data_IF_255580552630
#
_entry.id   IF_255580552630
#
_cell.length_a   1.000
_cell.length_b   1.000
_cell.length_c   1.000
_cell.angle_alpha   90.00
_cell.angle_beta   90.00
_cell.angle_gamma   90.00
#
_symmetry.space_group_name_H-M   'P 1'
#
loop_
_entity.id
_entity.type
_entity.pdbx_description
1 polymer ?
#
# COMPACT_ATOMS: atom_id res chain seq x y z
N UNK A 1 21.84 -36.14 39.36
CA UNK A 1 21.29 -37.29 38.51
C UNK A 1 21.22 -36.42 37.00
N UNK A 2 21.48 -36.65 36.00
CA UNK A 2 22.23 -37.15 35.21
C UNK A 2 21.57 -36.73 33.85
N UNK A 3 21.70 -36.82 32.60
CA UNK A 3 22.88 -36.41 31.72
C UNK A 3 22.78 -35.78 30.65
N UNK A 4 23.76 -35.13 30.13
CA UNK A 4 24.06 -34.99 28.61
C UNK A 4 24.98 -35.88 28.53
N UNK A 5 24.79 -36.36 27.06
CA UNK A 5 25.68 -37.39 26.06
C UNK A 5 24.99 -37.46 24.75
N UNK A 6 25.99 -36.61 24.04
CA UNK A 6 26.18 -37.38 22.56
C UNK A 6 28.04 -37.11 21.99
N UNK A 7 28.58 -37.71 21.64
CA UNK A 7 29.92 -37.72 21.42
C UNK A 7 30.03 -39.27 20.74
N UNK A 8 30.10 -39.06 18.97
CA UNK A 8 31.18 -39.74 17.96
C UNK A 8 31.45 -40.86 18.05
N UNK A 9 31.83 -41.06 16.50
CA UNK A 9 32.83 -41.85 16.33
C UNK A 9 31.76 -43.16 14.98
N UNK A 10 31.67 -43.48 13.84
CA UNK A 10 31.99 -44.50 13.08
C UNK A 10 33.48 -45.24 12.93
N UNK A 11 33.61 -46.54 12.48
CA UNK A 11 33.96 -46.67 11.04
C UNK A 11 33.41 -48.31 10.93
N UNK A 12 33.62 -48.47 9.43
CA UNK A 12 33.90 -49.69 8.52
C UNK A 12 33.81 -51.13 8.91
N UNK A 13 33.06 -51.66 7.76
CA UNK A 13 33.96 -52.70 7.28
C UNK A 13 33.17 -53.38 6.25
N UNK A 14 34.06 -53.75 4.97
CA UNK A 14 33.33 -54.74 3.99
C UNK A 14 34.11 -56.17 4.17
N UNK A 15 33.20 -56.91 3.63
CA UNK A 15 33.97 -57.70 2.93
C UNK A 15 33.01 -58.51 1.87
N UNK A 16 33.16 -58.46 0.44
CA UNK A 16 32.79 -59.28 -0.63
C UNK A 16 33.04 -61.07 -0.81
N UNK A 17 32.10 -61.40 -1.35
CA UNK A 17 32.23 -62.48 -2.15
C UNK A 17 31.43 -62.41 -3.48
N UNK A 18 32.41 -62.53 -4.11
CA UNK A 18 31.95 -62.75 -6.04
C UNK A 18 31.04 -64.21 -6.25
N UNK A 19 30.36 -64.23 -6.47
CA UNK A 19 29.70 -65.41 -7.82
C UNK A 19 29.01 -65.17 -8.67
N UNK A 20 29.65 -65.33 -10.28
CA UNK A 20 28.88 -65.16 -11.25
C UNK A 20 29.32 -66.71 -11.83
N UNK A 21 27.71 -67.23 -12.80
CA UNK A 21 28.26 -67.33 -14.19
C UNK A 21 26.18 -66.87 -15.09
N UNK A 22 26.83 -66.22 -16.27
CA UNK A 22 26.55 -66.20 -17.34
C UNK A 22 24.83 -66.41 -18.02
N UNK A 23 24.53 -65.58 -18.98
CA UNK A 23 23.83 -65.78 -20.32
C UNK A 23 22.16 -65.62 -19.85
N UNK A 24 22.18 -63.95 -20.69
CA UNK A 24 21.16 -63.94 -21.48
C UNK A 24 19.68 -64.50 -21.01
N UNK A 25 19.28 -63.40 -21.20
CA UNK A 25 17.58 -62.62 -21.47
C UNK A 25 16.95 -61.36 -21.15
N UNK A 26 16.13 -61.11 -21.53
CA UNK A 26 14.75 -59.90 -21.32
C UNK A 26 14.56 -58.72 -20.98
N UNK A 27 15.34 -57.85 -21.80
CA UNK A 27 14.56 -56.44 -21.54
C UNK A 27 13.72 -56.27 -20.67
N UNK A 28 13.70 -54.89 -19.83
CA UNK A 28 12.39 -54.34 -19.79
C UNK A 28 12.83 -53.56 -18.37
N UNK A 29 13.49 -52.48 -18.89
CA UNK A 29 13.67 -51.05 -17.87
C UNK A 29 12.28 -50.00 -18.64
N UNK A 30 11.83 -50.30 -18.04
CA UNK A 30 10.62 -48.96 -18.29
C UNK A 30 11.19 -47.78 -17.71
N UNK A 31 11.41 -47.23 -18.86
CA UNK A 31 12.05 -45.79 -19.14
C UNK A 31 10.70 -44.86 -19.03
N UNK A 32 10.44 -44.31 -17.94
CA UNK A 32 9.56 -42.97 -17.68
C UNK A 32 10.13 -42.39 -19.01
N UNK A 33 10.15 -41.94 -20.39
CA UNK A 33 9.90 -40.93 -20.74
C UNK A 33 8.72 -40.23 -20.34
N UNK A 34 9.51 -39.07 -20.52
CA UNK A 34 8.89 -37.70 -20.31
C UNK A 34 8.34 -37.46 -21.76
N UNK A 35 7.82 -37.76 -22.03
CA UNK A 35 7.57 -37.39 -23.85
C UNK A 35 6.87 -36.21 -23.48
N UNK A 36 7.53 -34.97 -23.69
CA UNK A 36 6.99 -33.44 -23.61
C UNK A 36 6.25 -33.91 -24.77
N UNK A 37 4.56 -34.11 -25.14
CA UNK A 37 3.98 -34.29 -25.85
C UNK A 37 4.02 -32.88 -26.66
N UNK A 38 4.54 -32.26 -27.88
CA UNK A 38 4.87 -31.43 -28.12
C UNK A 38 3.72 -30.85 -29.43
N UNK A 39 2.52 -31.96 -29.02
CA UNK A 39 0.97 -31.19 -29.40
C UNK A 39 -0.02 -30.87 -28.52
N UNK A 40 0.78 -31.06 -27.38
CA UNK A 40 -0.54 -30.80 -26.19
C UNK A 40 0.21 -28.91 -25.82
N UNK A 41 1.87 -28.83 -26.16
CA UNK A 41 2.05 -27.63 -25.51
C UNK A 41 1.80 -26.67 -26.72
N UNK A 42 1.86 -27.16 -28.04
CA UNK A 42 1.00 -26.52 -29.24
C UNK A 42 0.06 -25.74 -29.29
N UNK A 43 -0.99 -26.55 -27.71
CA UNK A 43 -2.08 -26.06 -28.08
C UNK A 43 -2.33 -25.10 -26.92
N UNK A 44 -2.02 -24.82 -25.94
CA UNK A 44 -1.43 -23.89 -24.73
C UNK A 44 -1.01 -23.09 -25.45
N UNK A 45 0.08 -22.97 -26.33
CA UNK A 45 1.01 -22.10 -27.04
C UNK A 45 0.35 -21.12 -27.79
N UNK A 46 -1.10 -21.49 -28.72
CA UNK A 46 -2.16 -20.62 -29.21
C UNK A 46 -2.85 -20.04 -28.99
N UNK A 47 -3.47 -20.50 -27.54
CA UNK A 47 -4.51 -20.31 -26.53
C UNK A 47 -3.35 -18.85 -25.96
N UNK A 48 -2.66 -18.84 -25.52
CA UNK A 48 -1.57 -17.83 -24.43
C UNK A 48 -0.84 -16.76 -25.44
N UNK A 49 -0.39 -17.43 -26.86
CA UNK A 49 0.00 -16.08 -27.88
C UNK A 49 1.12 -15.80 -27.67
N UNK A 50 2.42 -16.75 -26.56
CA UNK A 50 3.37 -16.86 -26.41
C UNK A 50 3.64 -15.72 -25.14
N UNK A 51 2.74 -14.97 -24.63
CA UNK A 51 2.68 -14.12 -23.65
C UNK A 51 3.12 -15.26 -21.99
N UNK A 52 3.84 -14.43 -21.94
CA UNK A 52 4.61 -15.04 -20.78
C UNK A 52 4.50 -15.29 -19.33
N UNK A 53 3.33 -14.32 -19.26
CA UNK A 53 2.46 -14.53 -18.05
C UNK A 53 1.09 -14.42 -18.36
N UNK A 54 -0.02 -15.13 -18.92
CA UNK A 54 -1.33 -14.82 -19.20
C UNK A 54 -1.88 -15.15 -18.12
N UNK A 55 -1.52 -15.56 -17.13
CA UNK A 55 -2.75 -15.78 -15.72
C UNK A 55 -2.50 -14.79 -14.67
N UNK A 56 -3.72 -14.28 -14.94
CA UNK A 56 -3.72 -13.13 -13.71
C UNK A 56 -4.70 -13.27 -12.83
N UNK A 57 -4.85 -12.88 -11.03
CA UNK A 57 -5.43 -13.68 -10.28
C UNK A 57 -5.37 -12.40 -9.73
N UNK A 58 -6.76 -12.11 -8.68
CA UNK A 58 -7.03 -11.46 -7.74
C UNK A 58 -7.25 -11.21 -6.25
N UNK A 59 -6.86 -10.81 -5.34
CA UNK A 59 -7.03 -10.86 -4.37
C UNK A 59 -8.13 -9.71 -3.45
N UNK A 60 -9.36 -9.94 -2.67
CA UNK A 60 -10.24 -8.91 -2.48
C UNK A 60 -9.53 -9.10 -0.51
N UNK A 61 -9.25 -7.64 -0.30
CA UNK A 61 -9.11 -7.80 0.61
C UNK A 61 -10.14 -6.64 1.62
N UNK A 62 -10.28 -7.40 2.60
CA UNK A 62 -11.66 -7.16 3.65
C UNK A 62 -11.29 -7.61 4.93
N UNK A 63 -12.26 -6.46 6.02
CA UNK A 63 -12.11 -6.31 7.40
C UNK A 63 -12.52 -8.14 7.53
N UNK A 64 -12.63 -8.55 8.27
CA UNK A 64 -12.75 -9.65 8.96
C UNK A 64 -14.19 -10.17 9.77
N UNK A 65 -14.48 -8.65 10.34
CA UNK A 65 -16.12 -8.50 10.79
C UNK A 65 -16.57 -7.43 10.24
N UNK A 66 -16.37 -7.29 8.85
CA UNK A 66 -16.96 -6.42 7.32
C UNK A 66 -17.10 -5.15 7.96
N UNK A 67 -16.74 -4.47 9.03
CA UNK A 67 -16.84 -3.19 9.25
C UNK A 67 -15.63 -2.73 8.39
N UNK A 68 -15.55 -1.48 7.55
CA UNK A 68 -14.67 -0.02 7.10
C UNK A 68 -14.69 0.42 7.93
N UNK A 69 -13.13 0.65 8.72
CA UNK A 69 -12.61 1.46 9.87
C UNK A 69 -13.27 3.07 8.89
N UNK A 70 -14.04 4.03 9.75
CA UNK A 70 -14.13 5.11 9.59
C UNK A 70 -12.76 6.10 9.84
N UNK A 71 -12.22 7.14 8.71
CA UNK A 71 -11.13 8.12 9.15
C UNK A 71 -11.82 8.98 9.54
N UNK A 72 -12.05 9.77 10.98
CA UNK A 72 -12.60 11.09 11.31
C UNK A 72 -11.02 12.19 11.70
N UNK A 73 -11.84 13.43 11.66
CA UNK A 73 -11.27 14.11 11.61
C UNK A 73 -11.32 15.22 12.50
N UNK A 74 -11.13 15.68 13.65
CA UNK A 74 -11.90 16.68 14.38
C UNK A 74 -10.62 17.74 14.42
N UNK A 75 -10.71 18.98 14.24
CA UNK A 75 -10.24 20.25 14.51
C UNK A 75 -11.17 21.31 15.06
N UNK A 76 -10.51 22.13 16.21
CA UNK A 76 -11.31 22.99 16.82
C UNK A 76 -12.48 22.74 17.69
N UNK A 77 -12.22 21.33 18.21
CA UNK A 77 -13.82 20.79 18.75
C UNK A 77 -14.43 20.16 17.58
N UNK A 78 -14.11 20.82 16.94
CA UNK A 78 -15.34 20.15 15.65
C UNK A 78 -15.47 18.85 14.89
N UNK A 79 -16.52 17.52 14.92
CA UNK A 79 -15.80 16.31 13.84
C UNK A 79 -16.14 16.50 12.87
N UNK A 80 -15.07 16.09 11.85
CA UNK A 80 -15.34 15.99 10.46
C UNK A 80 -15.09 14.72 9.66
N UNK A 81 -16.17 13.81 9.88
CA UNK A 81 -16.45 12.37 9.21
C UNK A 81 -15.93 12.52 7.71
N UNK A 82 -14.53 11.82 7.19
CA UNK A 82 -14.09 11.39 6.01
C UNK A 82 -14.87 10.09 5.54
N UNK A 83 -15.60 10.73 4.98
CA UNK A 83 -16.23 9.56 4.02
C UNK A 83 -15.00 8.46 3.23
N UNK A 84 -15.38 7.01 3.41
CA UNK A 84 -14.74 6.24 3.15
C UNK A 84 -14.74 6.25 1.25
N UNK A 85 -13.40 5.84 0.59
CA UNK A 85 -13.57 5.91 -0.78
C UNK A 85 -14.55 4.75 -1.73
N UNK A 86 -15.52 5.20 -2.07
CA UNK A 86 -16.32 4.31 -2.53
C UNK A 86 -15.62 2.86 -3.82
N UNK A 87 -15.24 2.18 -3.34
CA UNK A 87 -14.89 1.21 -4.78
C UNK A 87 -15.88 0.39 -4.94
N UNK A 88 -16.79 1.27 -5.18
CA UNK A 88 -18.17 0.19 -6.28
C UNK A 88 -16.93 0.45 -7.56
N UNK A 89 -17.62 -1.06 -8.39
CA UNK A 89 -16.10 -1.55 -9.49
C UNK A 89 -17.20 -0.53 -10.71
N UNK A 90 -15.93 0.20 -11.32
CA UNK A 90 -16.28 0.78 -12.54
C UNK A 90 -15.82 -0.13 -13.78
N UNK A 91 -16.91 -0.61 -14.62
CA UNK A 91 -17.08 -0.99 -15.99
C UNK A 91 -16.30 -0.20 -16.38
N UNK A 92 -14.60 -0.11 -17.25
CA UNK A 92 -14.42 0.85 -17.71
C UNK A 92 -14.90 1.57 -18.55
N UNK A 93 -14.57 2.58 -19.08
CA UNK A 93 -14.89 3.18 -19.69
C UNK A 93 -14.63 2.77 -21.75
N UNK A 94 -15.53 2.59 -22.59
CA UNK A 94 -14.77 2.20 -23.71
C UNK A 94 -14.47 3.24 -24.66
N UNK A 95 -12.80 2.63 -24.87
CA UNK A 95 -12.11 3.36 -25.82
C UNK A 95 -12.58 3.96 -26.76
N UNK A 96 -12.63 5.32 -27.18
CA UNK A 96 -13.10 6.45 -28.30
C UNK A 96 -12.18 7.48 -28.44
N UNK A 97 -11.52 7.03 -29.72
CA UNK A 97 -10.80 8.02 -30.02
C UNK A 97 -11.91 8.60 -31.03
N UNK A 98 -11.94 10.35 -30.87
CA UNK A 98 -12.82 11.66 -31.44
C UNK A 98 -13.63 12.32 -30.53
N UNK A 99 -13.57 13.88 -30.89
CA UNK A 99 -13.87 14.59 -30.71
C UNK A 99 -15.45 14.21 -31.45
N UNK A 100 -16.43 14.32 -30.00
CA UNK A 100 -17.63 15.04 -29.91
C UNK A 100 -18.47 15.03 -28.45
N UNK A 101 -18.55 16.27 -28.48
CA UNK A 101 -19.50 16.75 -26.92
C UNK A 101 -20.19 15.66 -26.73
N UNK A 102 -20.53 14.95 -26.41
CA UNK A 102 -21.61 14.34 -26.06
C UNK A 102 -22.34 14.36 -24.35
N UNK A 103 -23.14 14.66 -24.48
CA UNK A 103 -24.38 14.80 -23.68
C UNK A 103 -24.63 13.28 -22.82
N UNK A 104 -23.46 13.04 -22.05
CA UNK A 104 -23.70 11.69 -21.77
C UNK A 104 -24.71 11.85 -20.51
N UNK A 105 -25.63 10.66 -20.36
CA UNK A 105 -26.24 10.42 -18.97
C UNK A 105 -25.33 9.80 -18.35
N UNK A 106 -25.09 10.13 -16.72
CA UNK A 106 -24.09 9.27 -16.38
C UNK A 106 -24.98 8.11 -15.64
N UNK A 107 -24.22 7.09 -15.35
CA UNK A 107 -24.41 6.04 -14.94
C UNK A 107 -25.07 5.98 -13.47
N UNK A 108 -25.61 5.04 -13.01
CA UNK A 108 -26.26 5.22 -11.41
C UNK A 108 -25.27 4.96 -10.57
N UNK A 109 -23.69 4.95 -10.92
CA UNK A 109 -22.93 4.69 -9.66
C UNK A 109 -21.69 5.86 -10.51
N UNK A 110 -21.48 6.31 -11.75
CA UNK A 110 -21.09 7.39 -11.75
C UNK A 110 -22.18 8.87 -10.72
N UNK A 111 -23.37 8.66 -11.00
CA UNK A 111 -24.28 9.42 -10.19
C UNK A 111 -23.76 9.30 -8.66
N UNK A 112 -23.73 8.34 -8.26
CA UNK A 112 -23.39 8.12 -6.86
C UNK A 112 -22.00 8.26 -6.14
N UNK A 113 -21.16 8.12 -7.05
CA UNK A 113 -19.42 8.68 -7.29
C UNK A 113 -19.83 10.40 -6.78
N UNK A 114 -20.43 11.19 -7.77
CA UNK A 114 -20.86 12.79 -7.65
C UNK A 114 -21.61 12.75 -6.62
N UNK A 115 -22.56 12.34 -6.17
CA UNK A 115 -22.86 12.56 -4.76
C UNK A 115 -22.16 12.57 -4.22
N UNK A 116 -21.55 11.10 -3.44
CA UNK A 116 -20.57 11.12 -2.44
C UNK A 116 -19.20 12.30 -2.42
N UNK A 117 -18.72 12.99 -3.74
CA UNK A 117 -18.00 14.21 -3.79
C UNK A 117 -18.24 15.35 -3.09
N UNK A 118 -19.58 15.25 -3.74
CA UNK A 118 -20.42 16.90 -3.34
C UNK A 118 -20.65 16.62 -1.79
N UNK A 119 -21.05 15.68 -0.92
CA UNK A 119 -21.75 15.20 0.44
C UNK A 119 -19.94 15.17 1.03
N UNK A 120 -18.79 14.93 0.84
CA UNK A 120 -17.55 15.06 1.84
C UNK A 120 -17.31 16.36 1.28
N UNK A 121 -17.33 17.05 -0.06
CA UNK A 121 -16.84 18.51 -0.15
C UNK A 121 -18.00 18.96 1.01
N UNK A 122 -18.74 19.04 1.09
CA UNK A 122 -19.87 20.03 1.45
C UNK A 122 -19.78 19.81 3.22
N UNK A 123 -18.81 18.55 3.70
CA UNK A 123 -18.91 18.30 5.02
C UNK A 123 -17.45 19.08 5.26
N UNK A 124 -16.63 19.15 4.38
CA UNK A 124 -15.22 19.93 4.25
C UNK A 124 -15.44 21.18 4.58
N UNK A 125 -16.11 21.68 3.54
CA UNK A 125 -16.38 23.18 3.52
C UNK A 125 -16.16 24.19 5.04
N UNK A 126 -16.64 23.56 6.05
CA UNK A 126 -16.50 24.11 7.40
C UNK A 126 -15.36 24.48 7.65
N UNK A 127 -14.30 23.21 7.59
CA UNK A 127 -13.15 23.17 8.00
C UNK A 127 -12.31 23.86 7.43
N UNK A 128 -12.27 23.76 6.00
CA UNK A 128 -11.47 24.85 4.92
C UNK A 128 -11.31 26.17 5.19
N UNK A 129 -12.59 26.67 5.66
CA UNK A 129 -12.94 27.99 5.67
C UNK A 129 -12.04 27.99 7.01
N UNK A 130 -11.74 27.95 7.69
CA UNK A 130 -10.95 27.78 9.69
C UNK A 130 -9.66 27.80 9.28
N UNK A 131 -8.93 27.38 8.01
CA UNK A 131 -7.76 26.84 7.89
C UNK A 131 -6.94 28.77 7.29
N UNK A 132 -5.89 28.47 8.11
CA UNK A 132 -5.04 29.73 7.40
C UNK A 132 -4.37 29.05 6.56
N UNK A 133 -3.75 30.03 5.71
CA UNK A 133 -2.60 29.50 4.47
C UNK A 133 -1.56 29.34 5.03
N UNK A 134 -1.23 28.38 4.52
CA UNK A 134 0.27 27.65 4.85
C UNK A 134 1.23 28.48 5.22
N UNK A 135 2.05 28.61 5.73
CA UNK A 135 3.28 28.92 6.02
C UNK A 135 4.51 28.68 5.56
N UNK A 136 5.69 28.91 5.12
CA UNK A 136 6.85 28.03 5.11
C UNK A 136 8.09 28.88 5.72
N UNK A 137 8.95 27.97 5.54
CA UNK A 137 10.25 28.78 6.11
C UNK A 137 11.41 28.71 5.33
N UNK A 138 11.88 30.83 5.63
CA UNK A 138 12.54 31.02 4.47
C UNK A 138 13.80 31.64 5.52
N UNK A 139 14.81 30.90 5.71
CA UNK A 139 16.09 31.11 6.93
C UNK A 139 15.35 30.96 7.86
N UNK A 140 15.71 32.02 8.87
CA UNK A 140 15.39 32.08 10.20
C UNK A 140 13.73 32.84 10.19
N UNK A 141 12.95 32.92 9.21
CA UNK A 141 11.47 33.85 9.23
C UNK A 141 10.18 32.66 8.79
N UNK A 142 9.54 32.66 9.11
CA UNK A 142 8.43 32.16 8.99
C UNK A 142 7.20 33.44 7.73
N UNK A 143 7.37 32.74 6.70
CA UNK A 143 6.41 33.69 5.55
C UNK A 143 5.21 32.80 5.26
N UNK A 144 4.15 33.83 4.17
CA UNK A 144 3.39 33.05 3.66
C UNK A 144 3.03 33.49 2.13
N UNK A 145 3.00 33.03 1.19
CA UNK A 145 3.11 33.66 -0.20
C UNK A 145 2.28 32.79 -0.88
N UNK A 146 1.29 32.38 -1.89
CA UNK A 146 0.84 31.45 -2.49
C UNK A 146 1.45 30.94 -3.93
N UNK A 147 2.65 31.78 -4.54
CA UNK A 147 3.48 31.90 -5.38
C UNK A 147 4.67 30.42 -4.98
N UNK A 148 4.96 30.18 -3.50
CA UNK A 148 5.76 29.43 -3.04
C UNK A 148 5.18 28.16 -2.44
N UNK A 149 3.80 28.56 -1.78
CA UNK A 149 3.09 27.44 -1.30
C UNK A 149 1.61 27.88 -1.21
N UNK A 150 1.18 27.49 -2.20
CA UNK A 150 -0.30 27.04 -2.30
C UNK A 150 -1.32 26.16 -1.33
N UNK A 151 -1.37 26.01 0.05
CA UNK A 151 -2.19 25.06 0.66
C UNK A 151 -2.50 25.99 1.77
N UNK A 152 -3.79 25.47 2.75
CA UNK A 152 -4.28 25.70 4.19
C UNK A 152 -3.67 24.78 4.93
N UNK A 153 -2.87 25.35 6.30
CA UNK A 153 -2.71 24.32 7.13
C UNK A 153 -3.11 24.68 8.55
N UNK A 154 -3.44 23.88 9.22
CA UNK A 154 -3.31 23.39 10.70
C UNK A 154 -1.79 22.79 10.89
N UNK A 155 -2.31 23.55 12.73
CA UNK A 155 -0.90 23.16 13.59
C UNK A 155 -1.36 21.96 14.60
N UNK A 156 -0.72 20.68 14.73
CA UNK A 156 -0.76 19.54 15.50
C UNK A 156 -1.77 20.00 16.69
N UNK A 157 -1.54 21.04 17.26
CA UNK A 157 -2.58 21.45 18.59
C UNK A 157 -4.12 21.92 17.72
N UNK A 158 -4.30 21.94 17.09
CA UNK A 158 -5.62 22.55 16.44
C UNK A 158 -6.72 21.46 15.77
N UNK A 159 -6.09 19.95 15.86
CA UNK A 159 -6.75 19.01 15.04
C UNK A 159 -6.38 17.55 15.46
N UNK A 160 -7.08 16.85 15.55
CA UNK A 160 -6.66 14.57 15.62
C UNK A 160 -7.62 14.33 14.78
N UNK A 161 -6.92 12.85 14.30
CA UNK A 161 -7.19 12.49 13.65
C UNK A 161 -7.15 10.68 14.13
N UNK A 162 -8.62 10.35 13.83
CA UNK A 162 -8.64 8.64 14.18
C UNK A 162 -8.93 7.97 13.38
N UNK A 163 -8.86 6.45 13.67
CA UNK A 163 -9.32 5.53 12.28
C UNK A 163 -9.41 4.50 13.65
N UNK A 164 -11.28 4.60 12.92
CA UNK A 164 -12.44 4.29 14.35
C UNK A 164 -11.89 5.58 15.68
N UNK A 165 -11.72 4.67 16.75
CA UNK A 165 -11.36 4.91 18.00
C UNK A 165 -10.07 5.65 18.39
N UNK A 166 -9.41 5.14 17.64
CA UNK A 166 -7.77 5.20 18.01
C UNK A 166 -7.41 5.93 17.34
N UNK A 167 -6.62 7.10 17.98
CA UNK A 167 -5.57 8.28 17.40
C UNK A 167 -4.53 7.83 16.17
N UNK A 168 -4.51 8.72 15.09
CA UNK A 168 -3.97 7.94 13.56
C UNK A 168 -2.09 7.22 14.37
N UNK A 169 -1.53 7.96 15.21
CA UNK A 169 -0.17 7.97 15.53
C UNK A 169 -0.26 6.74 16.50
N UNK A 170 -1.24 6.46 17.34
CA UNK A 170 -1.10 5.19 17.83
C UNK A 170 -1.82 3.80 17.09
N UNK A 171 -2.67 4.36 16.24
CA UNK A 171 -3.13 3.22 15.14
C UNK A 171 -1.97 3.16 13.87
N UNK A 172 -0.93 4.00 13.58
CA UNK A 172 0.43 3.59 13.09
C UNK A 172 1.48 2.81 13.49
N UNK A 173 1.14 3.24 14.79
CA UNK A 173 2.52 2.21 16.06
C UNK A 173 2.10 0.58 15.95
N UNK A 174 0.45 0.54 16.36
CA UNK A 174 -0.36 -1.14 16.18
C UNK A 174 0.19 -1.66 15.10
N UNK A 175 -0.05 -1.29 14.30
CA UNK A 175 -0.26 -1.72 12.75
C UNK A 175 1.54 -2.06 12.42
N UNK A 176 2.48 -1.78 13.07
CA UNK A 176 3.49 -1.92 13.06
C UNK A 176 4.25 -1.04 11.95
N UNK A 177 3.92 0.21 11.70
CA UNK A 177 3.85 0.87 10.12
C UNK A 177 5.89 1.80 10.71
N UNK A 178 6.04 2.00 11.91
CA UNK A 178 7.46 2.41 12.07
C UNK A 178 8.95 1.55 12.08
N UNK A 179 8.11 0.49 12.12
CA UNK A 179 9.05 -0.86 12.17
C UNK A 179 9.32 -1.54 11.26
N UNK A 180 8.47 -1.25 10.18
CA UNK A 180 8.32 -1.64 8.40
C UNK A 180 9.51 -0.37 8.01
N UNK A 181 9.41 0.93 8.38
CA UNK A 181 10.15 2.52 8.13
C UNK A 181 11.46 1.84 8.79
N UNK A 182 11.93 1.45 9.99
CA UNK A 182 12.73 1.65 10.44
C UNK A 182 13.84 0.28 9.37
N UNK A 183 13.23 -0.59 9.24
CA UNK A 183 13.42 -2.14 8.79
C UNK A 183 13.96 -1.09 7.22
N UNK A 184 13.44 -0.56 6.42
CA UNK A 184 13.42 -0.01 5.20
C UNK A 184 14.87 0.87 5.03
N UNK A 185 14.94 1.48 6.39
CA UNK A 185 15.86 2.67 6.10
C UNK A 185 17.29 2.01 7.14
N UNK A 186 17.16 0.70 7.83
CA UNK A 186 18.08 0.53 8.12
C UNK A 186 18.70 0.85 9.96
N UNK A 187 17.51 1.56 9.98
CA UNK A 187 17.81 2.50 11.33
C UNK A 187 17.82 0.88 12.84
N UNK A 188 18.20 0.96 13.73
CA UNK A 188 18.73 0.32 14.76
C UNK A 188 17.57 0.62 16.36
N UNK A 189 17.69 1.90 16.11
CA UNK A 189 16.80 2.36 17.31
C UNK A 189 15.48 2.56 17.11
N UNK A 190 14.61 2.40 18.51
CA UNK A 190 13.16 2.39 18.04
C UNK A 190 12.67 4.20 17.28
N UNK A 191 11.84 3.90 16.02
CA UNK A 191 11.36 5.19 15.56
C UNK A 191 10.41 5.55 16.46
N UNK A 192 10.19 6.95 16.74
CA UNK A 192 8.97 7.48 17.34
C UNK A 192 8.27 8.71 16.48
N UNK A 193 7.12 8.52 16.37
CA UNK A 193 6.08 9.74 15.30
C UNK A 193 5.45 10.41 16.34
N UNK A 194 5.35 11.39 16.06
CA UNK A 194 4.81 12.90 16.48
C UNK A 194 3.32 13.32 15.07
N UNK A 195 2.41 13.88 15.78
CA UNK A 195 1.66 14.74 14.68
C UNK A 195 2.00 16.03 14.51
N UNK A 196 1.84 16.68 12.83
CA UNK A 196 2.68 17.77 12.86
C UNK A 196 1.92 18.41 12.62
N UNK A 197 1.20 18.74 11.38
CA UNK A 197 0.16 19.47 11.11
C UNK A 197 -0.43 19.00 9.62
N UNK A 198 -1.95 19.20 9.44
CA UNK A 198 -2.64 18.83 8.57
C UNK A 198 -2.80 20.09 7.40
N UNK A 199 -2.27 19.52 6.20
CA UNK A 199 -2.53 20.33 4.93
C UNK A 199 -3.10 20.18 3.92
N UNK A 200 -3.93 21.01 3.82
CA UNK A 200 -5.40 21.32 2.11
C UNK A 200 -4.34 21.34 1.40
N UNK A 201 -4.36 20.91 -0.18
CA UNK A 201 -3.92 21.76 -1.03
C UNK A 201 -5.41 21.53 -2.00
N UNK A 202 -5.99 22.77 -2.58
CA UNK A 202 -6.66 22.79 -3.48
C UNK A 202 -6.76 22.45 -4.71
N UNK A 203 -7.61 22.21 -5.78
CA UNK A 203 -7.47 22.45 -7.37
C UNK A 203 -5.81 23.57 -7.55
N UNK A 204 -5.36 23.16 -8.18
CA UNK A 204 -4.37 23.70 -8.85
C UNK A 204 -2.74 24.43 -7.88
N UNK A 205 -3.06 23.67 -6.34
CA UNK A 205 -2.32 24.04 -5.12
C UNK A 205 -1.17 23.34 -5.61
N UNK A 206 0.03 24.01 -4.73
CA UNK A 206 1.17 23.28 -4.88
C UNK A 206 2.36 23.79 -3.54
N UNK A 207 3.37 22.86 -3.82
CA UNK A 207 4.32 23.61 -3.07
C UNK A 207 5.64 23.90 -3.47
N UNK A 208 6.50 24.87 -3.96
CA UNK A 208 7.56 24.18 -4.99
C UNK A 208 8.52 23.50 -4.31
N UNK A 209 9.57 23.02 -5.42
CA UNK A 209 10.78 21.97 -4.82
C UNK A 209 11.60 23.15 -3.65
N UNK A 210 11.42 22.36 -2.12
CA UNK A 210 11.89 22.64 -1.08
C UNK A 210 12.60 21.65 -0.34
N UNK A 211 13.56 21.65 0.50
CA UNK A 211 13.97 20.69 1.77
C UNK A 211 13.19 20.69 2.81
N UNK A 212 12.73 19.75 3.42
CA UNK A 212 12.23 19.88 4.98
C UNK A 212 13.11 21.22 6.08
N UNK A 213 12.32 21.81 7.03
CA UNK A 213 13.21 22.02 7.81
C UNK A 213 13.56 21.13 8.80
N UNK A 214 14.44 21.17 9.38
CA UNK A 214 14.99 20.12 10.45
C UNK A 214 14.61 21.25 11.73
N UNK A 215 13.67 20.42 12.80
CA UNK A 215 13.01 20.26 13.87
C UNK A 215 13.47 19.74 14.94
N UNK A 216 14.68 19.21 15.14
CA UNK A 216 15.90 18.99 16.22
C UNK A 216 17.16 17.92 15.27
N UNK A 217 17.58 17.38 16.41
CA UNK A 217 18.79 16.84 15.76
C UNK A 217 18.46 14.96 15.80
N UNK A 218 17.13 14.92 16.49
CA UNK A 218 16.38 13.51 16.11
C UNK A 218 15.35 13.10 15.00
N UNK A 219 15.57 14.25 14.16
CA UNK A 219 14.48 14.24 12.96
C UNK A 219 14.99 13.84 11.72
N UNK A 220 14.67 12.33 11.90
CA UNK A 220 15.15 11.18 10.32
C UNK A 220 14.36 11.72 9.12
N UNK A 221 13.21 12.21 9.39
CA UNK A 221 12.56 12.30 8.16
C UNK A 221 11.20 12.99 8.22
N UNK A 222 10.23 12.94 7.81
CA UNK A 222 8.75 13.44 7.58
C UNK A 222 7.97 12.27 7.07
N UNK A 223 6.87 11.53 7.81
CA UNK A 223 6.11 10.93 7.16
C UNK A 223 4.84 11.11 6.53
N UNK A 224 3.93 11.38 5.33
CA UNK A 224 2.81 11.96 4.87
C UNK A 224 2.20 10.84 5.07
N UNK A 225 1.06 11.04 5.64
CA UNK A 225 -0.36 10.07 5.74
C UNK A 225 -1.41 10.45 4.80
N UNK A 226 -1.50 10.62 3.85
CA UNK A 226 -2.86 10.93 2.67
C UNK A 226 -4.15 10.15 3.42
N UNK A 227 -4.65 11.26 3.90
CA UNK A 227 -5.94 11.24 4.30
C UNK A 227 -7.45 10.90 2.96
N UNK A 228 -8.09 9.68 3.34
CA UNK A 228 -9.28 9.64 2.55
C UNK A 228 -9.71 10.81 1.60
N UNK A 229 -9.11 11.29 0.26
CA UNK A 229 -10.15 12.74 -0.14
C UNK A 229 -10.53 11.69 -1.27
N UNK A 230 -12.15 12.01 -1.23
CA UNK A 230 -12.93 11.80 -2.92
C UNK A 230 -12.40 12.62 -3.97
#
# INVERSE_FOLDING_TARGET
>A
MASNVLASRSPASGDGDVEMPDASSGSDQDSFSNEYDEKKAGELGAVLGGIASPFATSFTIRTSDGAIPTVSLSATGQLFPILAPSFTELKSPPTQSGSMLYQREFSEDEKKRYTILQDQKSRLEPLLSQMPQAAFGHGAETKRDASIRDALQLSSDKFSVKVGDVFLADFLKQQGALQKIGIALQVSTPLEIELYSLNVYQKDGHFVKHKDTPRGDDMLGTLVVSLPGC
#
